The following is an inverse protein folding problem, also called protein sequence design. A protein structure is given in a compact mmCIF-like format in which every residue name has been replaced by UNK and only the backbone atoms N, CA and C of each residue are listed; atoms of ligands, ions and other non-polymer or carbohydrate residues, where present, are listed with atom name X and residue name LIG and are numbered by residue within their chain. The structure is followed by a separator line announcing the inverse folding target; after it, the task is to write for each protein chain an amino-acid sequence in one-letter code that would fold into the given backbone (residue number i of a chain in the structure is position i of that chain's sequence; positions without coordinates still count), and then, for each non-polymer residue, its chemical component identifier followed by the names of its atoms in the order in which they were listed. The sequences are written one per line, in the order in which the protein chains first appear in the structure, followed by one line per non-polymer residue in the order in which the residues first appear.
data_IF_607715365602
#
_entry.id   IF_607715365602
#
_cell.length_a   1.000
_cell.length_b   1.000
_cell.length_c   1.000
_cell.angle_alpha   90.00
_cell.angle_beta   90.00
_cell.angle_gamma   90.00
#
_symmetry.space_group_name_H-M   'P 1'
#
loop_
_entity.id
_entity.type
_entity.pdbx_description
1 polymer ?
#
# COMPACT_ATOMS: atom_id res chain seq x y z
N UNK A 1 33.21 -43.58 -30.12
CA UNK A 1 32.96 -42.59 -30.03
C UNK A 1 31.44 -41.73 -30.05
N UNK A 2 30.47 -42.03 -29.13
CA UNK A 2 29.06 -41.43 -29.20
C UNK A 2 29.12 -39.85 -29.32
N UNK A 3 28.71 -38.99 -30.17
CA UNK A 3 28.22 -37.89 -30.76
C UNK A 3 27.45 -37.07 -29.46
N UNK A 4 27.71 -36.16 -28.74
CA UNK A 4 26.59 -35.59 -27.88
C UNK A 4 26.13 -34.65 -28.56
N UNK A 5 24.82 -35.34 -29.15
CA UNK A 5 23.87 -34.17 -29.88
C UNK A 5 22.78 -34.13 -29.09
N UNK A 6 22.25 -33.88 -28.03
CA UNK A 6 20.96 -34.06 -27.31
C UNK A 6 20.89 -33.30 -26.27
N UNK A 7 22.03 -32.17 -26.07
CA UNK A 7 21.82 -31.47 -24.82
C UNK A 7 21.86 -29.94 -25.22
N UNK A 8 22.72 -29.13 -26.48
CA UNK A 8 21.92 -28.07 -26.47
C UNK A 8 20.64 -27.55 -27.20
N UNK A 9 19.51 -28.24 -27.72
CA UNK A 9 18.04 -28.11 -27.92
C UNK A 9 17.34 -27.95 -26.69
N UNK A 10 17.90 -29.02 -25.66
CA UNK A 10 17.24 -28.89 -24.06
C UNK A 10 17.79 -27.79 -23.45
N UNK A 11 19.08 -27.40 -23.66
CA UNK A 11 19.59 -26.10 -23.34
C UNK A 11 18.96 -24.86 -23.39
N UNK A 12 18.76 -24.51 -25.09
CA UNK A 12 18.00 -23.47 -25.42
C UNK A 12 16.31 -23.56 -24.71
N UNK A 13 15.87 -24.26 -25.04
CA UNK A 13 14.33 -24.26 -24.43
C UNK A 13 14.48 -24.38 -23.12
N UNK A 14 15.57 -24.77 -22.14
CA UNK A 14 15.17 -24.42 -21.05
C UNK A 14 15.61 -22.79 -20.44
N UNK A 15 16.82 -21.91 -21.44
CA UNK A 15 17.00 -21.26 -21.12
C UNK A 15 15.96 -20.03 -21.92
N UNK A 16 15.10 -20.66 -22.87
CA UNK A 16 13.85 -19.71 -22.85
C UNK A 16 12.67 -19.91 -22.29
N UNK A 17 12.28 -21.24 -21.65
CA UNK A 17 11.12 -21.29 -20.63
C UNK A 17 11.41 -20.74 -19.64
N UNK A 18 12.78 -20.05 -19.18
CA UNK A 18 13.52 -19.44 -17.59
C UNK A 18 12.81 -17.85 -18.09
N UNK A 19 12.92 -17.29 -19.44
CA UNK A 19 12.53 -15.87 -19.61
C UNK A 19 11.39 -15.99 -19.73
N UNK A 20 10.36 -17.08 -20.33
CA UNK A 20 9.41 -16.89 -20.33
C UNK A 20 8.38 -16.65 -18.93
N UNK A 21 9.10 -17.66 -17.92
CA UNK A 21 8.84 -17.75 -16.37
C UNK A 21 9.05 -16.04 -15.79
N UNK A 22 10.15 -15.42 -16.30
CA UNK A 22 10.55 -13.94 -15.72
C UNK A 22 9.54 -13.16 -16.30
N UNK A 23 9.12 -13.02 -17.83
CA UNK A 23 8.22 -11.91 -18.28
C UNK A 23 7.03 -12.32 -17.84
N UNK A 24 6.33 -12.97 -17.53
CA UNK A 24 4.94 -13.69 -16.70
C UNK A 24 5.32 -12.99 -15.51
N UNK A 25 6.82 -13.08 -14.54
CA UNK A 25 6.62 -12.39 -13.37
C UNK A 25 6.48 -11.13 -13.41
N UNK A 26 7.26 -10.45 -14.37
CA UNK A 26 7.14 -8.67 -14.35
C UNK A 26 5.56 -8.64 -14.86
N UNK A 27 4.88 -8.94 -15.40
CA UNK A 27 3.16 -9.01 -16.01
C UNK A 27 2.62 -9.48 -14.55
N UNK A 28 2.69 -9.94 -13.83
CA UNK A 28 2.09 -10.59 -12.63
C UNK A 28 2.57 -9.27 -11.56
N UNK A 29 4.00 -8.69 -11.41
CA UNK A 29 4.19 -7.33 -10.90
C UNK A 29 3.25 -5.71 -11.20
N UNK A 30 3.28 -6.01 -12.54
CA UNK A 30 2.23 -5.07 -13.22
C UNK A 30 0.91 -5.46 -12.75
N UNK A 31 0.40 -6.33 -13.01
CA UNK A 31 -1.16 -6.47 -12.54
C UNK A 31 -1.37 -5.86 -11.34
N UNK A 32 -0.80 -6.88 -9.97
CA UNK A 32 -1.34 -6.05 -9.04
C UNK A 32 -0.36 -5.04 -8.61
N UNK A 33 0.51 -4.53 -9.13
CA UNK A 33 0.46 -2.73 -8.73
C UNK A 33 -0.93 -2.33 -9.52
N UNK A 34 -1.25 -2.57 -10.67
CA UNK A 34 -2.41 -1.46 -11.25
C UNK A 34 -3.49 -1.77 -10.33
N UNK A 35 -3.81 -3.09 -10.12
CA UNK A 35 -4.67 -3.42 -9.30
C UNK A 35 -5.11 -2.80 -7.55
N UNK A 36 -3.84 -3.45 -7.25
CA UNK A 36 -3.41 -2.32 -6.41
C UNK A 36 -3.62 -0.86 -6.11
N UNK A 37 -2.71 0.01 -6.85
CA UNK A 37 -3.39 1.20 -6.69
C UNK A 37 -4.80 2.01 -7.58
N UNK A 38 -5.84 1.02 -8.40
CA UNK A 38 -7.15 1.08 -8.19
C UNK A 38 -7.92 1.18 -6.66
N UNK A 39 -7.74 0.27 -5.96
CA UNK A 39 -7.88 -0.68 -4.84
C UNK A 39 -7.68 0.85 -3.66
N UNK A 40 -6.39 1.05 -3.92
CA UNK A 40 -5.80 2.16 -3.12
C UNK A 40 -6.40 3.11 -3.08
N UNK A 41 -6.68 3.56 -4.34
CA UNK A 41 -7.22 5.38 -4.69
C UNK A 41 -8.17 5.11 -4.18
N UNK A 42 -9.76 3.90 -4.56
CA UNK A 42 -11.34 4.04 -4.06
C UNK A 42 -11.10 4.42 -2.57
N UNK A 43 -10.46 3.15 -1.68
CA UNK A 43 -10.42 2.83 -0.08
C UNK A 43 -9.52 4.40 0.64
N UNK A 44 -8.55 4.94 0.02
CA UNK A 44 -8.11 5.97 0.31
C UNK A 44 -9.26 7.34 -0.08
N UNK A 45 -9.11 7.50 -1.09
CA UNK A 45 -10.59 8.51 -0.89
C UNK A 45 -11.93 8.19 0.31
N UNK A 46 -12.34 7.15 0.28
CA UNK A 46 -13.72 6.70 0.79
C UNK A 46 -13.21 7.22 2.55
N UNK A 47 -11.79 6.53 2.71
CA UNK A 47 -11.73 6.54 4.23
C UNK A 47 -11.40 8.25 4.77
N UNK A 48 -10.53 9.04 3.76
CA UNK A 48 -9.90 10.50 3.43
C UNK A 48 -11.61 10.95 4.04
N UNK A 49 -12.48 11.10 3.06
CA UNK A 49 -13.35 11.88 3.07
C UNK A 49 -14.23 11.51 4.17
N UNK A 50 -14.35 10.15 4.55
CA UNK A 50 -15.24 9.73 5.83
C UNK A 50 -14.91 9.58 7.28
N UNK A 51 -14.00 9.40 7.23
CA UNK A 51 -12.83 9.64 8.14
C UNK A 51 -11.62 10.44 8.80
N UNK A 52 -11.10 10.47 8.00
CA UNK A 52 -9.79 11.12 8.70
C UNK A 52 -9.93 13.12 8.21
N UNK A 53 -10.61 13.27 7.78
CA UNK A 53 -11.33 14.77 7.61
C UNK A 53 -12.02 15.31 8.22
N UNK A 54 -12.73 14.20 8.73
CA UNK A 54 -13.75 14.55 9.98
C UNK A 54 -13.33 14.44 10.86
N UNK A 55 -12.49 13.77 11.65
CA UNK A 55 -11.63 14.08 12.55
C UNK A 55 -10.77 15.07 12.72
N UNK A 56 -10.32 15.18 11.49
CA UNK A 56 -9.51 16.79 11.59
C UNK A 56 -10.39 17.82 11.95
N UNK A 57 -11.40 17.99 11.01
CA UNK A 57 -12.15 19.20 11.19
C UNK A 57 -12.92 18.90 12.63
N UNK A 58 -12.97 18.18 12.93
CA UNK A 58 -13.29 17.76 14.44
C UNK A 58 -12.54 18.43 15.78
N UNK A 59 -11.37 18.31 15.25
CA UNK A 59 -10.22 18.49 16.30
C UNK A 59 -10.23 19.68 16.07
N UNK A 60 -10.16 20.31 14.86
CA UNK A 60 -9.86 21.74 14.93
C UNK A 60 -10.86 23.06 15.26
N UNK A 61 -12.17 22.39 15.27
CA UNK A 61 -13.60 22.94 15.21
C UNK A 61 -13.33 23.36 16.70
N UNK A 62 -13.15 21.74 17.36
CA UNK A 62 -13.23 21.86 19.13
C UNK A 62 -11.71 22.72 19.51
N UNK A 63 -10.67 22.89 19.15
CA UNK A 63 -9.61 23.72 19.72
C UNK A 63 -9.08 24.57 19.09
N UNK A 64 -9.64 25.22 17.65
CA UNK A 64 -9.92 26.45 17.11
C UNK A 64 -10.42 27.75 17.99
N UNK A 65 -11.83 27.20 18.75
CA UNK A 65 -12.69 28.12 18.49
C UNK A 65 -13.19 29.17 19.77
N UNK A 66 -11.54 29.82 20.38
CA UNK A 66 -11.77 30.36 21.40
C UNK A 66 -10.26 31.20 21.80
N UNK A 67 -10.32 32.02 20.50
CA UNK A 67 -9.40 33.10 20.81
C UNK A 67 -7.69 32.78 21.21
N UNK A 68 -6.96 31.87 22.02
CA UNK A 68 -5.63 31.60 21.97
C UNK A 68 -5.68 30.25 21.39
N UNK A 69 -4.61 29.99 21.21
CA UNK A 69 -3.57 29.44 20.63
C UNK A 69 -3.39 28.34 21.63
N UNK A 70 -4.48 27.76 22.08
CA UNK A 70 -3.91 26.96 23.42
C UNK A 70 -3.32 25.71 23.22
N UNK A 71 -2.22 26.36 22.84
CA UNK A 71 -0.64 25.09 22.79
C UNK A 71 -1.04 24.56 23.89
N UNK A 72 -1.85 23.93 25.01
CA UNK A 72 -1.92 23.45 25.84
C UNK A 72 -1.56 22.30 25.57
N UNK A 73 -0.55 21.38 26.17
CA UNK A 73 0.06 19.89 26.53
C UNK A 73 -1.06 18.95 26.44
N UNK A 74 -2.54 19.51 26.63
CA UNK A 74 -3.60 18.81 26.88
C UNK A 74 -3.88 18.42 25.70
N UNK A 75 -4.09 19.66 24.68
CA UNK A 75 -4.51 19.57 23.19
C UNK A 75 -3.86 18.78 22.19
N UNK A 76 -2.13 18.92 22.36
CA UNK A 76 -1.05 17.49 22.21
C UNK A 76 -1.34 16.93 21.93
N UNK A 77 -1.85 15.85 23.62
CA UNK A 77 -1.63 14.75 23.89
C UNK A 77 -2.99 14.06 22.97
N UNK A 78 -3.95 14.71 22.73
CA UNK A 78 -5.62 14.33 22.39
C UNK A 78 -5.29 14.15 20.83
N UNK A 79 -4.39 15.42 19.66
CA UNK A 79 -4.01 14.90 18.87
C UNK A 79 -3.02 13.72 18.35
N UNK A 80 -2.22 13.94 19.34
CA UNK A 80 -0.82 12.58 19.24
C UNK A 80 -1.82 11.15 19.25
N UNK A 81 -2.77 11.30 20.25
CA UNK A 81 -3.78 10.02 20.24
C UNK A 81 -4.59 9.98 19.56
N UNK A 82 -5.08 10.99 18.68
CA UNK A 82 -6.35 10.51 17.77
C UNK A 82 -5.40 10.25 16.82
N UNK A 83 -4.17 10.49 16.46
CA UNK A 83 -3.26 10.36 15.02
C UNK A 83 -2.63 8.60 14.91
N UNK A 84 -2.47 8.21 16.42
CA UNK A 84 -2.02 7.03 16.53
C UNK A 84 -3.62 5.77 17.00
N UNK A 85 -4.39 6.33 17.07
CA UNK A 85 -5.46 5.46 16.71
C UNK A 85 -5.91 5.35 15.57
N UNK A 86 -5.67 6.68 14.25
CA UNK A 86 -5.50 6.64 12.86
C UNK A 86 -4.70 5.54 12.12
N UNK A 87 -3.70 5.46 12.85
CA UNK A 87 -2.03 5.12 12.17
C UNK A 87 -2.85 3.62 12.42
N UNK A 88 -3.26 2.80 13.45
CA UNK A 88 -3.66 1.53 13.88
C UNK A 88 -4.74 1.13 12.68
N UNK A 89 -5.82 1.61 12.42
CA UNK A 89 -7.13 2.19 11.59
C UNK A 89 -5.95 1.52 9.93
N UNK A 90 -4.82 2.78 9.97
CA UNK A 90 -4.49 2.67 8.37
C UNK A 90 -3.81 0.92 8.11
N UNK A 91 -3.18 0.75 9.39
CA UNK A 91 -2.64 -0.83 10.02
C UNK A 91 -3.50 -1.73 9.61
N UNK A 92 -4.67 -1.59 9.75
CA UNK A 92 -5.94 -2.88 9.61
C UNK A 92 -6.54 -2.29 7.78
N UNK A 93 -6.61 -1.51 7.97
CA UNK A 93 -7.05 -1.01 6.56
C UNK A 93 -6.07 -1.72 5.50
N UNK A 94 -4.66 -1.56 5.26
CA UNK A 94 -3.68 -1.97 4.78
C UNK A 94 -3.58 -3.48 4.80
N UNK A 95 -3.90 -4.35 6.10
CA UNK A 95 -3.96 -5.37 6.27
C UNK A 95 -5.38 -6.41 5.61
N UNK A 96 -6.37 -5.50 5.52
CA UNK A 96 -7.56 -6.08 4.74
C UNK A 96 -7.16 -5.75 2.95
N UNK A 97 -6.76 -4.80 2.67
CA UNK A 97 -6.52 -4.64 1.30
C UNK A 97 -5.44 -5.29 1.06
N UNK A 98 -4.25 -5.87 1.85
CA UNK A 98 -3.66 -7.57 1.17
C UNK A 98 -4.38 -8.46 0.92
N UNK A 99 -5.57 -8.56 1.65
CA UNK A 99 -6.47 -9.86 1.24
C UNK A 99 -7.39 -9.87 0.12
N UNK A 100 -7.95 -8.84 0.17
CA UNK A 100 -8.69 -8.12 -1.02
C UNK A 100 -7.30 -8.16 -2.12
N UNK A 101 -6.51 -8.00 -2.51
CA UNK A 101 -5.46 -8.05 -3.87
C UNK A 101 -5.36 -9.90 -4.21
N UNK A 102 -5.20 -10.44 -3.10
CA UNK A 102 -4.40 -12.24 -3.33
C UNK A 102 -5.88 -12.49 -3.65
N UNK A 103 -7.18 -12.02 -3.86
CA UNK A 103 -8.26 -12.58 -4.57
C UNK A 103 -8.23 -12.73 -6.03
N UNK A 104 -7.51 -11.79 -6.45
CA UNK A 104 -7.53 -11.66 -7.56
C UNK A 104 -5.90 -12.60 -8.34
N UNK A 105 -6.19 -13.57 -9.20
CA UNK A 105 -5.02 -14.49 -9.53
C UNK A 105 -4.63 -13.90 -10.69
N UNK A 106 -3.06 -14.62 -10.43
CA UNK A 106 -2.63 -13.93 -11.24
C UNK A 106 -2.68 -14.37 -13.09
N UNK A 107 -2.99 -13.23 -13.81
CA UNK A 107 -2.79 -13.81 -15.24
C UNK A 107 -1.86 -14.36 -16.36
N UNK A 108 -0.73 -14.96 -15.39
CA UNK A 108 0.57 -15.75 -15.33
C UNK A 108 -0.12 -17.33 -15.33
N UNK A 109 -0.46 -17.61 -14.35
CA UNK A 109 -1.43 -18.87 -13.82
C UNK A 109 -2.45 -19.20 -15.59
N UNK A 110 -3.33 -18.08 -15.65
CA UNK A 110 -3.67 -18.48 -16.95
C UNK A 110 -3.10 -18.69 -18.19
N UNK A 111 -1.81 -18.20 -18.44
CA UNK A 111 -1.33 -18.32 -19.73
C UNK A 111 -0.22 -19.44 -19.88
N UNK A 112 0.43 -19.88 -18.24
CA UNK A 112 0.88 -20.59 -18.21
C UNK A 112 1.29 -22.09 -16.98
N UNK A 113 0.36 -23.13 -17.17
CA UNK A 113 0.32 -23.69 -15.70
C UNK A 113 1.03 -24.38 -14.69
N UNK A 114 2.38 -24.06 -15.40
CA UNK A 114 3.41 -23.99 -14.51
C UNK A 114 4.08 -23.25 -14.10
N UNK A 115 3.50 -22.39 -14.26
CA UNK A 115 4.04 -20.60 -13.40
C UNK A 115 3.33 -20.56 -12.04
N UNK A 116 4.22 -20.97 -11.44
CA UNK A 116 3.84 -20.34 -9.50
C UNK A 116 3.92 -19.07 -9.24
N UNK A 117 2.74 -18.45 -9.20
CA UNK A 117 2.96 -17.00 -9.14
C UNK A 117 2.11 -16.78 -7.89
N UNK A 118 2.50 -15.81 -7.23
CA UNK A 118 2.38 -14.84 -5.93
C UNK A 118 3.29 -14.81 -4.69
N UNK A 119 4.38 -15.01 -5.65
CA UNK A 119 5.72 -15.24 -4.67
C UNK A 119 6.36 -13.85 -4.67
N UNK A 120 6.26 -12.82 -5.30
CA UNK A 120 6.48 -11.91 -5.90
C UNK A 120 5.69 -10.39 -5.14
N UNK A 121 4.75 -10.50 -4.96
CA UNK A 121 3.58 -9.96 -4.70
C UNK A 121 3.74 -9.14 -3.25
N UNK A 122 4.34 -10.23 -2.48
CA UNK A 122 4.21 -10.39 -0.88
C UNK A 122 5.09 -8.60 -0.02
N UNK A 123 5.95 -8.36 -0.80
CA UNK A 123 6.64 -7.65 -0.28
C UNK A 123 6.90 -6.08 -0.83
N UNK A 124 6.77 -6.02 -2.39
CA UNK A 124 7.40 -5.36 -3.27
C UNK A 124 5.46 -3.92 -3.21
N UNK A 125 4.84 -4.88 -3.91
CA UNK A 125 3.50 -4.50 -3.76
C UNK A 125 3.19 -3.99 -2.56
N UNK A 126 3.25 -4.59 -1.35
CA UNK A 126 2.57 -4.30 -0.28
C UNK A 126 3.26 -2.83 0.48
N UNK A 127 4.53 -2.74 0.38
CA UNK A 127 5.29 -1.15 0.69
C UNK A 127 5.04 -0.07 -0.25
N UNK A 128 4.89 -0.61 -1.61
CA UNK A 128 4.42 0.80 -2.62
C UNK A 128 3.03 1.10 -2.31
N UNK A 129 2.18 0.34 -1.81
CA UNK A 129 0.34 0.52 -1.78
C UNK A 129 0.22 1.21 -0.20
N UNK A 130 1.32 0.83 0.20
CA UNK A 130 1.43 1.46 1.97
C UNK A 130 1.87 2.65 1.91
N UNK A 131 2.90 3.03 0.99
CA UNK A 131 3.61 5.02 0.76
C UNK A 131 2.02 5.37 0.07
N UNK A 132 1.70 4.94 -0.88
CA UNK A 132 0.22 5.56 -2.07
C UNK A 132 -0.97 5.52 -0.86
N UNK A 133 -1.14 4.49 -0.19
CA UNK A 133 -2.32 5.15 0.38
C UNK A 133 -1.72 6.09 1.94
N UNK A 134 -0.94 6.43 2.03
CA UNK A 134 -0.82 7.35 2.86
C UNK A 134 -0.56 8.71 2.15
N UNK A 135 -0.37 8.47 1.00
CA UNK A 135 -0.31 9.92 0.25
C UNK A 135 -0.80 10.56 0.02
N UNK A 136 -2.44 9.67 -0.32
CA UNK A 136 -3.60 9.80 -0.43
C UNK A 136 -4.69 10.46 0.62
N UNK A 137 -4.24 10.20 2.01
CA UNK A 137 -5.07 10.22 2.98
C UNK A 137 -4.42 11.50 3.31
N UNK A 138 -5.24 12.83 2.77
CA UNK A 138 -4.95 14.24 2.97
C UNK A 138 -5.20 14.57 4.70
N UNK A 139 -6.34 14.19 5.44
CA UNK A 139 -6.70 14.87 6.40
C UNK A 139 -5.45 13.97 7.42
N UNK A 140 -4.98 12.95 7.30
CA UNK A 140 -4.11 12.27 8.39
C UNK A 140 -2.61 13.11 8.00
N UNK A 141 -1.91 13.38 6.51
CA UNK A 141 -0.84 14.31 6.42
C UNK A 141 -0.86 16.00 7.38
N UNK A 142 -2.12 16.23 7.43
CA UNK A 142 -2.68 17.28 7.58
C UNK A 142 -2.20 17.09 9.52
N UNK A 143 -2.87 16.05 10.33
CA UNK A 143 -2.11 16.36 11.51
C UNK A 143 -0.91 15.86 11.75
N UNK A 144 -0.12 15.23 10.94
CA UNK A 144 1.55 14.88 11.24
C UNK A 144 2.16 16.38 11.16
N UNK A 145 1.44 16.95 10.18
CA UNK A 145 2.22 18.40 9.99
C UNK A 145 1.73 19.43 11.32
N UNK A 146 0.90 19.37 11.66
CA UNK A 146 0.03 20.08 12.93
C UNK A 146 1.18 19.32 14.40
N UNK A 147 1.32 18.55 14.10
CA UNK A 147 2.27 17.77 15.54
C UNK A 147 3.62 17.72 15.69
N UNK A 148 3.86 18.00 13.98
CA UNK A 148 5.43 19.10 14.04
C UNK A 148 5.39 20.56 14.16
N UNK A 149 4.74 21.06 13.68
CA UNK A 149 4.50 22.28 13.87
C UNK A 149 4.21 23.29 15.49
N UNK A 150 3.76 21.98 16.17
CA UNK A 150 3.36 22.44 17.71
C UNK A 150 4.58 22.60 18.85
N UNK A 151 4.68 23.92 18.72
CA UNK A 151 6.00 24.16 19.98
C UNK A 151 5.26 24.60 21.46
N UNK A 152 6.17 23.88 22.28
CA UNK A 152 5.71 24.09 24.00
C UNK A 152 6.27 25.60 24.14
N UNK A 153 6.00 26.61 24.28
CA UNK A 153 5.95 27.75 25.06
C UNK A 153 6.49 27.33 27.30
#
# INVERSE_FOLDING_TARGET
MVKPSYDTQNRIEKLTAFDRIRKLKILEMFQYNFIGFIIVTILAFVFDKFFFQKTFNYFIEKHKTGKEQDKSYFGFLILCTITMMETFLILIILFYMRKLLLLFPPIGTYMDKSFTGLTTVDSVVHLTLSFLFLEFVSGYKAKTELILEYEFD
#
